data_IF_286134796980
#
_entry.id   IF_286134796980
#
_cell.length_a   1.000
_cell.length_b   1.000
_cell.length_c   1.000
_cell.angle_alpha   90.00
_cell.angle_beta   90.00
_cell.angle_gamma   90.00
#
_symmetry.space_group_name_H-M   'P 1'
#
loop_
_entity.id
_entity.type
_entity.pdbx_description
1 polymer ?
#
# COMPACT_ATOMS: atom_id res chain seq x y z
N UNK A 1 4.24 24.97 -34.18
CA UNK A 1 3.17 25.26 -34.48
C UNK A 1 2.95 25.67 -32.66
N UNK A 2 2.65 27.03 -32.45
CA UNK A 2 2.41 27.48 -30.79
C UNK A 2 1.08 27.06 -30.32
N UNK A 3 -0.22 26.80 -31.42
CA UNK A 3 -1.33 26.45 -30.93
C UNK A 3 -1.81 24.91 -30.40
N UNK A 4 -0.75 24.05 -30.34
CA UNK A 4 -1.07 22.91 -30.40
C UNK A 4 -0.92 22.55 -28.83
N UNK A 5 -0.40 23.39 -27.56
CA UNK A 5 0.04 23.65 -26.52
C UNK A 5 -0.86 24.59 -25.53
N UNK A 6 -1.79 24.45 -26.41
CA UNK A 6 -2.85 25.73 -25.74
C UNK A 6 -4.29 24.95 -25.37
N UNK A 7 -4.08 23.66 -25.63
CA UNK A 7 -5.77 22.91 -25.33
C UNK A 7 -5.13 21.50 -24.58
N UNK A 8 -5.84 21.48 -23.79
CA UNK A 8 -5.87 20.18 -22.76
C UNK A 8 -7.00 19.32 -22.71
N UNK A 9 -7.04 18.44 -23.21
CA UNK A 9 -7.78 17.05 -23.03
C UNK A 9 -7.76 16.10 -22.12
N UNK A 10 -8.80 16.14 -20.98
CA UNK A 10 -8.26 15.52 -19.52
C UNK A 10 -9.91 14.39 -20.03
N UNK A 11 -9.56 12.97 -19.35
CA UNK A 11 -10.47 12.27 -20.06
C UNK A 11 -11.16 11.44 -18.83
N UNK A 12 -12.05 11.13 -18.33
CA UNK A 12 -13.22 10.80 -17.57
C UNK A 12 -12.18 9.94 -16.55
N UNK A 13 -11.32 9.66 -16.34
CA UNK A 13 -10.44 9.17 -15.13
C UNK A 13 -9.72 9.86 -14.65
N UNK A 14 -9.14 11.18 -15.36
CA UNK A 14 -8.36 11.91 -14.90
C UNK A 14 -8.63 13.32 -14.27
N UNK A 15 -7.70 14.11 -13.69
CA UNK A 15 -7.66 15.65 -13.42
C UNK A 15 -6.60 16.66 -13.67
N UNK A 16 -7.49 17.44 -14.66
CA UNK A 16 -6.08 18.42 -15.21
C UNK A 16 -5.54 19.27 -14.41
N UNK A 17 -4.39 19.43 -14.28
CA UNK A 17 -3.24 20.36 -13.95
C UNK A 17 -2.62 21.40 -14.43
N UNK A 18 -2.76 22.82 -14.10
CA UNK A 18 -2.62 23.52 -14.65
C UNK A 18 -1.74 24.57 -14.23
N UNK A 19 -0.50 24.94 -14.49
CA UNK A 19 0.28 25.61 -13.61
C UNK A 19 0.94 26.71 -15.05
N UNK A 20 0.66 27.68 -14.43
CA UNK A 20 1.27 29.60 -15.14
C UNK A 20 2.01 29.72 -14.51
N UNK A 21 3.47 30.29 -14.84
CA UNK A 21 4.59 30.87 -14.23
C UNK A 21 5.77 29.96 -13.27
N UNK A 22 5.25 28.61 -13.25
CA UNK A 22 5.35 27.95 -12.15
C UNK A 22 4.81 27.59 -11.29
N UNK A 23 3.68 28.53 -11.00
CA UNK A 23 2.48 28.71 -10.05
C UNK A 23 1.28 27.77 -10.46
N UNK A 24 0.80 26.64 -9.73
CA UNK A 24 -0.58 26.03 -10.09
C UNK A 24 -1.54 26.73 -9.70
N UNK A 25 -2.33 27.05 -10.84
CA UNK A 25 -3.47 27.76 -11.39
C UNK A 25 -4.87 27.25 -10.94
N UNK A 26 -4.73 25.60 -11.52
CA UNK A 26 -6.03 25.01 -11.46
C UNK A 26 -5.44 23.53 -11.06
N UNK A 27 -6.34 22.82 -9.90
CA UNK A 27 -5.25 21.33 -9.90
C UNK A 27 -6.94 20.72 -10.06
N UNK A 28 -8.05 21.44 -10.56
CA UNK A 28 -8.94 20.05 -10.20
C UNK A 28 -10.20 20.26 -11.53
N UNK A 29 -9.22 20.21 -12.71
CA UNK A 29 -10.16 20.20 -13.89
C UNK A 29 -11.01 18.61 -14.14
N UNK A 30 -11.90 19.23 -14.27
CA UNK A 30 -13.02 17.96 -14.62
C UNK A 30 -12.62 17.71 -16.21
N UNK A 31 -13.24 16.23 -16.55
CA UNK A 31 -13.04 15.69 -17.27
C UNK A 31 -13.72 16.30 -18.51
N UNK A 32 -13.14 16.86 -20.24
CA UNK A 32 -13.26 18.00 -21.06
C UNK A 32 -12.03 18.38 -22.17
N UNK A 33 -12.56 19.56 -22.51
CA UNK A 33 -11.70 20.40 -23.47
C UNK A 33 -11.32 21.55 -22.66
N UNK A 34 -10.14 21.83 -22.38
CA UNK A 34 -9.84 23.24 -21.62
C UNK A 34 -8.95 24.06 -22.73
N UNK A 35 -9.00 25.20 -22.56
CA UNK A 35 -7.98 25.97 -22.96
C UNK A 35 -6.77 26.38 -21.97
N UNK A 36 -5.94 26.25 -22.06
CA UNK A 36 -4.68 26.29 -20.92
C UNK A 36 -3.40 27.18 -21.99
N UNK A 37 -3.06 28.22 -20.94
CA UNK A 37 -2.09 28.99 -21.28
C UNK A 37 -1.08 28.25 -22.21
N UNK A 38 -0.64 28.90 -23.37
CA UNK A 38 0.45 27.78 -24.41
C UNK A 38 1.94 27.83 -23.68
N UNK A 39 3.04 26.96 -23.72
CA UNK A 39 4.09 26.78 -23.48
C UNK A 39 4.82 28.16 -24.15
N UNK A 40 5.99 29.19 -23.50
CA UNK A 40 6.60 28.97 -21.72
C UNK A 40 5.59 29.27 -20.93
N UNK A 41 4.61 30.37 -20.70
CA UNK A 41 3.62 30.85 -20.06
C UNK A 41 2.96 29.90 -18.87
N UNK A 42 2.67 28.68 -19.55
CA UNK A 42 1.67 27.37 -19.03
C UNK A 42 1.97 26.34 -18.99
N UNK A 43 1.85 25.61 -18.42
CA UNK A 43 2.12 23.86 -18.70
C UNK A 43 0.99 23.40 -17.81
N UNK A 44 0.28 22.03 -18.74
CA UNK A 44 -1.08 21.36 -18.68
C UNK A 44 -0.76 19.71 -18.18
N UNK A 45 -1.04 19.48 -17.61
CA UNK A 45 -0.66 18.17 -17.70
C UNK A 45 -2.18 17.25 -17.29
N UNK A 46 -2.47 15.84 -17.53
CA UNK A 46 -3.69 14.93 -16.43
C UNK A 46 -2.98 14.15 -16.17
N UNK A 47 -3.55 14.11 -14.55
CA UNK A 47 -3.25 13.15 -13.79
C UNK A 47 -4.16 12.03 -13.40
N UNK A 48 -4.24 10.60 -13.78
CA UNK A 48 -5.23 9.73 -13.40
C UNK A 48 -5.24 9.88 -11.96
N UNK A 49 -6.67 9.74 -11.62
CA UNK A 49 -7.12 10.00 -10.35
C UNK A 49 -8.08 8.77 -9.36
N UNK A 50 -8.83 8.90 -10.38
CA UNK A 50 -9.74 7.78 -10.75
C UNK A 50 -9.17 6.68 -10.38
N UNK A 51 -7.89 6.26 -10.52
CA UNK A 51 -7.36 5.10 -10.36
C UNK A 51 -6.81 4.19 -9.66
N UNK A 52 -7.82 3.13 -8.74
CA UNK A 52 -6.68 2.58 -7.44
C UNK A 52 -5.94 1.86 -7.81
N UNK A 53 -4.50 2.25 -6.97
CA UNK A 53 -3.43 1.77 -6.86
C UNK A 53 -3.24 1.19 -5.62
N UNK A 54 -2.33 0.43 -5.79
CA UNK A 54 -1.81 -0.10 -4.58
C UNK A 54 -0.71 -0.27 -4.05
N UNK A 55 0.23 0.08 -2.63
CA UNK A 55 1.34 -0.36 -2.32
C UNK A 55 1.58 -1.45 -1.63
N UNK A 56 2.89 -2.35 -1.56
CA UNK A 56 3.02 -3.38 -1.09
C UNK A 56 4.04 -3.12 -0.01
N UNK A 57 3.66 -3.90 1.16
CA UNK A 57 4.49 -4.43 2.30
C UNK A 57 4.98 -5.49 2.59
N UNK A 58 5.76 -5.83 2.75
CA UNK A 58 6.78 -7.12 2.96
C UNK A 58 7.03 -7.78 1.99
N UNK A 59 6.52 -7.96 0.63
CA UNK A 59 6.97 -8.39 -0.58
C UNK A 59 6.95 -7.10 -2.16
N UNK A 60 7.18 -7.89 -3.34
CA UNK A 60 6.57 -7.12 -4.06
C UNK A 60 6.43 -7.76 -4.91
N UNK A 61 5.24 -7.53 -6.17
CA UNK A 61 5.08 -8.09 -7.24
C UNK A 61 6.25 -7.26 -8.26
N UNK A 62 6.38 -8.80 -9.17
CA UNK A 62 7.63 -8.68 -10.06
C UNK A 62 6.00 -8.67 -11.14
N UNK A 63 5.88 -7.81 -12.09
CA UNK A 63 4.82 -7.91 -13.21
C UNK A 63 6.06 -8.84 -14.02
N UNK A 64 5.50 -9.78 -14.66
CA UNK A 64 6.46 -10.44 -15.88
C UNK A 64 5.99 -9.68 -17.19
N UNK A 65 7.35 -8.79 -17.25
CA UNK A 65 7.87 -8.25 -18.50
C UNK A 65 6.39 -7.43 -19.12
N UNK A 66 6.13 -6.20 -18.34
CA UNK A 66 5.64 -5.17 -18.36
C UNK A 66 5.13 -3.63 -17.80
N UNK A 67 5.84 -2.89 -18.32
CA UNK A 67 5.46 -1.70 -17.44
C UNK A 67 4.15 -0.92 -17.66
N UNK A 68 3.25 -1.93 -18.48
CA UNK A 68 1.52 -1.29 -18.73
C UNK A 68 0.55 -2.51 -18.88
N UNK A 69 0.59 -3.82 -18.00
CA UNK A 69 -0.40 -4.42 -18.50
C UNK A 69 -1.55 -4.08 -17.47
N UNK A 70 -2.54 -2.81 -18.20
CA UNK A 70 -4.06 -3.10 -17.07
C UNK A 70 -4.73 -4.17 -16.54
N UNK A 71 -5.17 -3.86 -15.45
CA UNK A 71 -5.57 -4.26 -14.14
C UNK A 71 -7.20 -4.34 -14.50
N UNK A 72 -6.58 -5.12 -15.69
CA UNK A 72 -8.69 -5.45 -15.80
C UNK A 72 -8.46 -7.62 -15.37
N UNK A 73 -7.67 -8.41 -15.68
CA UNK A 73 -8.06 -9.37 -15.14
C UNK A 73 -8.47 -9.67 -13.89
N UNK A 74 -8.96 -10.16 -13.09
CA UNK A 74 -9.84 -10.62 -11.90
C UNK A 74 -8.93 -11.77 -11.27
N UNK A 75 -8.36 -12.42 -12.03
CA UNK A 75 -7.74 -13.20 -11.87
C UNK A 75 -6.10 -13.07 -11.46
N UNK A 76 -6.41 -13.20 -9.82
CA UNK A 76 -5.05 -13.25 -9.14
C UNK A 76 -4.39 -14.04 -9.13
N UNK A 77 -2.97 -14.07 -10.39
CA UNK A 77 -2.51 -15.46 -10.40
C UNK A 77 -1.28 -14.39 -9.85
N UNK A 78 -0.49 -15.26 -8.61
CA UNK A 78 0.91 -14.90 -8.17
C UNK A 78 1.73 -15.55 -8.77
N UNK A 79 2.19 -14.95 -10.17
CA UNK A 79 3.34 -14.85 -10.29
C UNK A 79 4.61 -14.29 -10.16
N UNK A 80 5.25 -15.52 -8.98
CA UNK A 80 6.61 -14.20 -8.40
C UNK A 80 6.28 -13.35 -7.79
N UNK A 81 5.96 -13.69 -6.53
CA UNK A 81 5.95 -12.18 -5.20
C UNK A 81 6.87 -12.61 -5.21
N UNK A 82 8.44 -11.58 -4.89
CA UNK A 82 9.42 -11.67 -4.14
C UNK A 82 9.04 -10.79 -2.54
N UNK A 83 9.53 -11.64 -1.48
CA UNK A 83 9.36 -11.45 -0.02
C UNK A 83 10.42 -10.76 -0.04
N UNK A 84 10.18 -9.44 0.95
CA UNK A 84 11.16 -8.31 1.57
C UNK A 84 11.40 -9.05 2.67
N UNK A 85 11.98 -9.70 3.51
CA UNK A 85 11.58 -9.98 4.78
C UNK A 85 12.16 -8.97 6.10
N UNK A 86 13.38 -8.20 5.41
CA UNK A 86 12.89 -7.02 6.22
C UNK A 86 11.83 -6.27 6.55
N UNK A 87 10.98 -6.39 5.33
CA UNK A 87 10.10 -5.07 5.57
C UNK A 87 8.54 -6.11 6.07
N UNK A 88 8.48 -7.21 6.62
CA UNK A 88 7.81 -8.32 6.65
C UNK A 88 7.48 -8.92 8.18
N UNK A 89 8.84 -8.45 8.43
CA UNK A 89 8.98 -9.23 10.15
C UNK A 89 8.20 -7.70 10.96
N UNK A 90 7.46 -8.18 11.91
CA UNK A 90 7.01 -7.66 12.81
C UNK A 90 7.22 -8.13 14.51
N UNK A 91 7.10 -7.52 15.85
CA UNK A 91 7.16 -8.25 17.02
C UNK A 91 6.04 -7.89 17.30
N UNK A 92 4.87 -8.51 18.20
CA UNK A 92 3.70 -8.65 18.25
C UNK A 92 4.23 -7.97 19.63
N UNK A 93 2.90 -7.72 20.29
CA UNK A 93 2.68 -7.03 22.00
C UNK A 93 3.30 -8.06 22.85
N UNK A 94 3.12 -9.52 22.63
CA UNK A 94 3.22 -10.33 23.25
C UNK A 94 4.87 -10.95 22.95
N UNK A 95 5.31 -10.08 22.28
CA UNK A 95 7.08 -10.71 22.19
C UNK A 95 7.02 -11.56 21.18
N UNK A 96 6.33 -11.94 20.49
CA UNK A 96 6.63 -12.99 19.48
C UNK A 96 6.84 -12.27 17.68
N UNK A 97 8.08 -12.66 17.18
CA UNK A 97 7.81 -12.48 15.92
C UNK A 97 7.31 -13.24 15.05
N UNK A 98 6.35 -12.57 13.72
CA UNK A 98 5.60 -12.62 12.79
C UNK A 98 5.95 -12.25 11.59
N UNK A 99 5.80 -12.82 10.56
CA UNK A 99 6.12 -12.14 9.40
C UNK A 99 4.19 -11.87 8.63
N UNK A 100 4.31 -10.65 8.60
CA UNK A 100 3.16 -9.59 7.57
C UNK A 100 3.28 -9.30 6.74
N UNK A 101 2.63 -9.43 5.31
CA UNK A 101 2.32 -9.30 4.05
C UNK A 101 0.71 -8.30 3.69
N UNK A 102 1.13 -7.11 3.75
CA UNK A 102 -0.21 -6.26 3.69
C UNK A 102 -0.03 -5.77 2.10
N UNK A 103 -1.10 -5.22 1.92
CA UNK A 103 -1.75 -4.29 0.54
C UNK A 103 -2.35 -3.24 1.41
N UNK A 104 -1.92 -2.09 0.45
CA UNK A 104 -2.54 -0.63 1.18
C UNK A 104 -3.04 -0.85 -0.55
N UNK A 105 -4.33 -0.55 -0.71
CA UNK A 105 -5.05 0.57 -1.84
C UNK A 105 -5.13 1.87 -1.71
N UNK A 106 -5.04 2.69 -2.53
CA UNK A 106 -5.00 4.02 -2.15
C UNK A 106 -5.46 4.68 -3.98
N UNK A 107 -5.97 6.23 -3.70
CA UNK A 107 -6.05 7.02 -5.19
C UNK A 107 -5.22 8.31 -4.61
N UNK A 108 -5.02 8.88 -5.70
CA UNK A 108 -4.74 10.57 -5.84
C UNK A 108 -5.76 11.29 -5.57
N UNK A 109 -6.12 11.76 -4.33
CA UNK A 109 -6.99 12.60 -3.86
C UNK A 109 -7.09 14.33 -4.04
N UNK A 110 -5.32 14.77 -3.96
CA UNK A 110 -4.91 16.26 -4.85
C UNK A 110 -4.08 16.03 -5.70
N UNK A 111 -4.08 15.82 -6.70
CA UNK A 111 -3.30 15.87 -7.59
C UNK A 111 -1.92 17.01 -7.89
N UNK A 112 -2.08 18.16 -7.27
CA UNK A 112 -1.48 19.16 -7.08
C UNK A 112 0.03 18.62 -5.91
N UNK A 113 -0.77 18.37 -4.49
CA UNK A 113 0.01 17.70 -3.50
C UNK A 113 0.90 16.59 -4.03
N UNK A 114 0.19 15.66 -5.02
CA UNK A 114 0.77 14.50 -5.39
C UNK A 114 1.76 14.57 -6.50
N UNK A 115 1.55 15.62 -7.43
CA UNK A 115 2.87 16.30 -8.38
C UNK A 115 4.29 16.62 -7.69
N UNK A 116 3.77 17.60 -6.60
CA UNK A 116 4.80 18.92 -6.09
C UNK A 116 5.11 18.97 -4.79
N UNK A 117 4.12 17.90 -3.97
CA UNK A 117 4.14 18.47 -2.50
C UNK A 117 5.52 17.39 -1.86
N UNK A 118 5.66 16.22 -2.06
CA UNK A 118 6.52 15.51 -1.61
C UNK A 118 7.08 14.45 -2.65
N UNK A 119 8.58 14.73 -2.64
CA UNK A 119 9.54 14.22 -3.64
C UNK A 119 8.94 12.68 -3.36
N UNK A 120 8.51 11.78 -4.31
CA UNK A 120 8.98 9.93 -4.61
C UNK A 120 7.62 9.89 -2.81
N UNK A 121 6.23 10.60 -3.15
CA UNK A 121 5.02 10.22 -2.82
C UNK A 121 4.76 9.50 -2.17
N UNK A 122 4.76 8.10 -3.18
CA UNK A 122 4.71 7.12 -3.13
C UNK A 122 5.21 5.85 -2.33
N UNK A 123 6.52 6.22 -2.08
CA UNK A 123 7.72 5.74 -1.00
C UNK A 123 7.36 5.89 0.20
N UNK A 124 7.04 7.48 0.25
CA UNK A 124 6.58 8.56 1.60
C UNK A 124 5.13 7.71 2.38
N UNK A 125 3.98 7.08 0.98
CA UNK A 125 3.16 6.23 1.57
C UNK A 125 3.24 5.30 2.34
N UNK A 126 3.95 4.35 1.53
CA UNK A 126 4.36 2.99 1.87
C UNK A 126 5.10 3.01 3.27
N UNK A 127 5.94 3.53 3.40
CA UNK A 127 6.69 3.81 5.05
C UNK A 127 6.02 4.41 5.91
N UNK A 128 5.06 5.06 5.78
CA UNK A 128 3.84 5.70 6.52
C UNK A 128 3.16 4.20 6.88
N UNK A 129 2.98 3.79 6.02
CA UNK A 129 1.92 2.87 6.28
C UNK A 129 2.42 1.55 6.91
N UNK A 130 3.93 1.24 6.59
CA UNK A 130 4.44 0.43 7.37
C UNK A 130 4.89 0.68 8.83
N UNK A 131 4.81 2.22 8.95
CA UNK A 131 5.16 2.53 10.28
C UNK A 131 3.73 2.28 11.38
N UNK A 132 2.94 2.39 10.80
CA UNK A 132 1.47 2.38 11.04
C UNK A 132 0.91 0.88 12.20
N UNK A 133 1.75 0.23 10.85
CA UNK A 133 1.26 -1.24 10.88
C UNK A 133 2.45 -1.69 11.69
N UNK A 134 3.55 -1.14 12.09
CA UNK A 134 4.31 -1.80 13.32
C UNK A 134 3.80 -1.74 14.55
N UNK A 135 3.53 -0.30 14.75
CA UNK A 135 2.89 0.37 15.67
C UNK A 135 1.72 -0.50 15.98
N UNK A 136 1.11 -0.63 15.74
CA UNK A 136 -0.43 -1.60 15.56
C UNK A 136 -0.25 -2.88 16.05
N UNK A 137 0.72 -3.79 14.93
CA UNK A 137 1.38 -4.90 15.66
C UNK A 137 1.89 -4.99 16.63
N UNK A 138 2.50 -4.41 17.27
CA UNK A 138 3.41 -3.85 18.87
C UNK A 138 2.42 -3.62 19.88
N UNK A 139 1.31 -3.91 19.52
CA UNK A 139 0.44 -3.35 20.61
C UNK A 139 -0.71 -4.78 20.47
N UNK A 140 -0.63 -5.58 19.96
CA UNK A 140 -1.34 -6.42 19.58
C UNK A 140 -0.96 -8.25 19.96
N UNK A 141 -1.70 -8.50 20.65
CA UNK A 141 -1.10 -10.16 21.46
C UNK A 141 -0.73 -10.80 19.50
N UNK A 142 -0.37 -11.85 19.68
CA UNK A 142 0.04 -13.10 18.30
C UNK A 142 -1.55 -13.52 17.89
N UNK A 143 -2.61 -13.99 19.18
CA UNK A 143 -3.84 -14.99 18.90
C UNK A 143 -4.88 -13.82 18.12
N UNK A 144 -4.91 -12.57 18.25
CA UNK A 144 -5.71 -11.86 17.93
C UNK A 144 -5.11 -11.34 16.69
N UNK A 145 -4.12 -11.03 16.14
CA UNK A 145 -3.68 -10.83 14.48
C UNK A 145 -4.18 -12.22 13.65
N UNK A 146 -4.09 -13.72 13.95
CA UNK A 146 -4.26 -15.05 14.10
C UNK A 146 -5.65 -15.28 13.80
N UNK A 147 -6.84 -14.87 14.30
CA UNK A 147 -8.10 -14.65 14.07
C UNK A 147 -9.08 -13.98 13.76
N UNK A 148 -10.34 -13.78 14.54
CA UNK A 148 -11.47 -12.37 13.66
C UNK A 148 -11.09 -10.58 13.93
N UNK A 149 -10.17 -10.64 15.22
CA UNK A 149 -9.59 -9.58 15.50
C UNK A 149 -8.31 -8.84 14.23
N UNK A 150 -8.18 -9.67 13.40
CA UNK A 150 -7.60 -9.09 12.26
C UNK A 150 -7.95 -7.75 11.35
N UNK A 151 -9.26 -8.05 11.40
CA UNK A 151 -9.94 -6.82 10.74
C UNK A 151 -10.06 -5.55 11.56
N UNK A 152 -9.79 -6.06 12.87
CA UNK A 152 -9.82 -4.34 13.96
C UNK A 152 -8.40 -3.91 13.46
N UNK A 153 -7.62 -4.79 13.59
CA UNK A 153 -6.06 -4.20 13.37
C UNK A 153 -5.98 -3.48 11.50
N UNK A 154 -6.81 -4.30 10.31
CA UNK A 154 -6.68 -3.61 9.56
C UNK A 154 -7.69 -1.98 9.76
N UNK A 155 -8.28 -2.03 10.43
CA UNK A 155 -8.93 -0.58 10.53
C UNK A 155 -8.17 0.21 11.43
N UNK A 156 -7.73 -0.26 12.33
CA UNK A 156 -7.18 0.27 13.46
C UNK A 156 -5.71 1.45 12.49
N UNK A 157 -5.26 0.93 11.75
CA UNK A 157 -4.14 1.13 10.88
C UNK A 157 -4.51 2.17 9.91
N UNK A 158 -5.67 1.45 8.93
CA UNK A 158 -6.37 2.19 8.15
C UNK A 158 -7.24 3.67 8.48
N UNK A 159 -7.47 3.33 9.77
CA UNK A 159 -8.03 4.87 10.33
C UNK A 159 -6.86 5.73 10.64
N UNK A 160 -5.65 5.26 11.58
CA UNK A 160 -4.57 5.94 11.04
C UNK A 160 -4.08 6.26 10.15
N UNK A 161 -3.88 6.09 9.39
CA UNK A 161 -3.71 6.15 8.17
C UNK A 161 -4.03 7.26 7.44
N UNK A 162 -5.35 7.37 7.75
CA UNK A 162 -6.39 8.57 7.18
C UNK A 162 -6.12 9.77 7.97
N UNK A 163 -5.65 9.82 9.09
CA UNK A 163 -5.92 10.93 10.11
C UNK A 163 -4.16 11.46 9.85
N UNK A 164 -2.87 10.86 9.16
CA UNK A 164 -1.85 11.11 9.44
C UNK A 164 -1.77 12.56 8.18
N UNK A 165 -1.16 13.50 8.96
CA UNK A 165 -1.06 15.16 8.64
C UNK A 165 -0.31 14.95 7.18
N UNK A 166 0.85 13.48 7.10
CA UNK A 166 1.88 13.65 5.73
C UNK A 166 0.87 13.43 4.77
N UNK A 167 -0.22 12.80 4.67
CA UNK A 167 -1.21 12.26 3.64
C UNK A 167 -1.71 13.57 2.77
N UNK A 168 -1.47 15.08 3.73
CA UNK A 168 -1.75 16.25 2.67
C UNK A 168 -0.71 16.73 2.12
N UNK A 169 -0.03 16.14 1.96
CA UNK A 169 1.61 16.56 1.47
C UNK A 169 1.89 15.43 0.41
N UNK A 170 1.77 14.31 0.17
CA UNK A 170 1.67 13.53 -0.44
C UNK A 170 0.45 13.54 -1.63
N UNK A 171 -0.74 14.19 -1.03
CA UNK A 171 -2.14 14.25 -2.10
C UNK A 171 -2.39 12.74 -2.65
N UNK A 172 -1.96 11.98 -1.46
CA UNK A 172 -2.43 10.34 -1.86
C UNK A 172 -4.13 10.27 -0.61
N UNK A 173 -5.06 9.07 -0.76
CA UNK A 173 -6.19 8.65 0.23
C UNK A 173 -6.02 7.58 -0.37
N UNK A 174 -5.74 6.79 1.22
CA UNK A 174 -6.25 5.47 1.61
C UNK A 174 -7.87 5.42 1.07
N UNK A 175 -7.81 4.18 0.78
CA UNK A 175 -9.01 2.98 0.56
C UNK A 175 -9.39 1.78 1.30
N UNK A 176 -8.50 1.53 1.09
CA UNK A 176 -8.48 -0.12 2.06
C UNK A 176 -6.91 -0.31 2.52
N UNK A 177 -6.89 -0.87 3.59
CA UNK A 177 -5.85 -2.10 3.89
C UNK A 177 -6.24 -3.87 4.22
N UNK A 178 -5.12 -4.53 3.94
CA UNK A 178 -5.69 -5.89 3.69
C UNK A 178 -4.46 -6.62 4.21
N UNK A 179 -4.15 -7.18 5.05
CA UNK A 179 -3.24 -8.04 5.35
C UNK A 179 -3.31 -9.33 4.76
N UNK A 180 -2.32 -9.88 4.00
CA UNK A 180 -2.28 -11.18 3.05
C UNK A 180 -2.30 -11.95 3.92
N UNK A 181 -1.09 -12.60 4.03
CA UNK A 181 -0.83 -13.47 5.23
C UNK A 181 0.30 -12.81 6.32
N UNK A 182 0.06 -13.66 7.25
CA UNK A 182 0.12 -13.39 8.78
C UNK A 182 0.86 -14.98 9.10
N UNK A 183 2.51 -15.23 9.26
CA UNK A 183 2.94 -16.34 9.81
C UNK A 183 3.97 -16.34 10.39
N UNK A 184 4.52 -17.54 10.98
CA UNK A 184 5.79 -17.43 11.59
C UNK A 184 6.75 -17.05 10.77
N UNK A 185 7.61 -16.80 11.18
CA UNK A 185 9.44 -17.37 10.64
C UNK A 185 9.56 -18.48 10.08
N UNK A 186 10.04 -18.81 8.77
CA UNK A 186 10.31 -19.53 8.05
C UNK A 186 11.51 -20.43 9.05
N UNK A 187 12.32 -19.77 10.07
CA UNK A 187 13.65 -19.69 10.81
C UNK A 187 12.69 -20.39 12.45
N UNK A 188 11.48 -20.35 12.51
CA UNK A 188 10.93 -20.72 14.09
C UNK A 188 10.30 -21.70 13.63
N UNK A 189 9.91 -21.97 12.40
CA UNK A 189 9.05 -23.63 12.34
C UNK A 189 9.33 -24.90 12.47
N UNK A 190 10.54 -24.67 12.30
CA UNK A 190 11.32 -26.38 12.84
C UNK A 190 11.56 -26.46 13.92
N UNK A 191 11.90 -25.00 15.25
CA UNK A 191 11.30 -25.50 16.68
C UNK A 191 10.08 -26.01 17.29
N UNK A 192 9.01 -25.23 16.49
CA UNK A 192 7.63 -25.35 16.68
C UNK A 192 7.63 -26.56 16.40
N UNK A 193 7.79 -27.27 15.48
CA UNK A 193 7.37 -28.57 15.14
C UNK A 193 8.03 -29.35 16.07
N UNK A 194 9.23 -29.31 16.27
CA UNK A 194 9.71 -30.28 17.50
C UNK A 194 9.39 -30.10 18.46
N UNK A 195 8.35 -28.72 19.41
CA UNK A 195 7.97 -28.84 20.45
C UNK A 195 6.44 -29.24 20.54
N UNK A 196 5.66 -29.55 18.57
CA UNK A 196 4.95 -30.38 19.22
C UNK A 196 5.28 -31.55 19.20
N UNK A 197 5.92 -32.14 18.14
CA UNK A 197 6.37 -33.51 18.63
C UNK A 197 6.94 -34.45 19.59
N UNK A 198 7.48 -33.45 20.37
CA UNK A 198 7.74 -33.70 21.56
C UNK A 198 6.36 -33.54 22.92
N UNK A 199 5.44 -32.91 22.27
CA UNK A 199 4.11 -33.36 23.29
C UNK A 199 3.52 -34.40 23.23
N UNK A 200 3.43 -34.84 22.24
CA UNK A 200 2.67 -35.83 20.87
C UNK A 200 3.65 -37.57 21.81
N UNK A 201 4.92 -36.77 21.34
CA UNK A 201 5.53 -38.46 22.19
C UNK A 201 5.44 -38.63 23.46
N UNK A 202 5.07 -37.41 24.26
CA UNK A 202 5.05 -37.36 25.83
C UNK A 202 4.04 -38.14 26.19
N UNK A 203 2.77 -37.70 25.20
CA UNK A 203 1.40 -38.18 25.68
C UNK A 203 1.69 -39.47 25.06
N UNK A 204 1.96 -39.97 23.94
CA UNK A 204 1.70 -41.20 23.63
C UNK A 204 2.57 -42.12 24.22
N UNK A 205 3.88 -41.43 25.08
CA UNK A 205 4.92 -42.66 26.28
C UNK A 205 3.46 -42.48 27.25
N UNK A 206 2.83 -41.95 27.91
CA UNK A 206 1.96 -41.76 29.35
C UNK A 206 1.05 -43.03 28.70
N UNK A 207 0.19 -42.76 27.66
CA UNK A 207 -0.46 -43.53 26.84
C UNK A 207 0.05 -45.04 27.02
N UNK A 208 1.13 -45.33 26.63
CA UNK A 208 1.73 -46.63 26.71
C UNK A 208 1.94 -47.37 28.35
N UNK A 209 2.31 -46.38 29.39
CA UNK A 209 2.87 -46.69 30.73
C UNK A 209 1.20 -46.86 31.23
N UNK A 210 0.17 -46.94 30.94
CA UNK A 210 -1.10 -46.80 31.93
C UNK A 210 -1.71 -48.64 31.12
#
# INVERSE_FOLDING_TARGET
>A
SWGRTALLVVRPDETGLVRTLGKVTASDLAPGLHLVPPFPLGKAEAILTARLRSVEIGFRYRAAGSAAAPVTSRVFVPTQSTRVPEEAQFLTGDENVIEVTAVVHYRVADPAAFRFGIDRAEPAFRDLARALLVEEVGRTPIDAIYTAERGAVERSVLEALRKAPVLRETGLAPVDLRLLFVHAPDDVHGAFRDIASAAEDRTTARNKAL
#
